data_IF_161318866160
#
_entry.id   IF_161318866160
#
_cell.length_a   1.000
_cell.length_b   1.000
_cell.length_c   1.000
_cell.angle_alpha   90.00
_cell.angle_beta   90.00
_cell.angle_gamma   90.00
#
_symmetry.space_group_name_H-M   'P 1'
#
loop_
_entity.id
_entity.type
_entity.pdbx_description
1 polymer ?
#
# COMPACT_ATOMS: atom_id res chain seq x y z
N UNK A 1 -13.18 -6.67 -14.12
CA UNK A 1 -12.64 -4.99 -13.64
C UNK A 1 -11.33 -4.84 -13.60
N UNK A 2 -11.06 -3.46 -14.37
CA UNK A 2 -9.54 -3.14 -14.67
C UNK A 2 -9.36 -2.07 -13.57
N UNK A 3 -8.23 -1.97 -12.73
CA UNK A 3 -8.21 -0.90 -12.27
C UNK A 3 -7.76 -0.05 -13.58
N UNK A 4 -6.95 1.16 -13.26
CA UNK A 4 -6.72 1.71 -14.85
C UNK A 4 -5.13 2.26 -14.22
N UNK A 5 -4.85 2.27 -13.06
CA UNK A 5 -3.50 2.80 -12.84
C UNK A 5 -2.41 1.61 -12.29
N UNK A 6 -2.34 0.30 -13.20
CA UNK A 6 -1.83 -0.91 -12.95
C UNK A 6 -0.54 -1.15 -13.87
N UNK A 7 0.49 -1.85 -13.51
CA UNK A 7 1.88 -2.69 -13.76
C UNK A 7 0.52 -3.99 -14.52
N UNK A 8 1.45 -4.48 -15.98
CA UNK A 8 0.68 -6.13 -15.93
C UNK A 8 0.70 -6.83 -15.07
N UNK A 9 -0.07 -7.79 -15.10
CA UNK A 9 0.28 -8.87 -13.45
C UNK A 9 1.36 -9.34 -13.43
N UNK A 10 2.11 -9.89 -14.56
CA UNK A 10 3.71 -10.45 -14.80
C UNK A 10 5.20 -9.79 -13.96
N UNK A 11 4.37 -7.99 -13.92
CA UNK A 11 5.38 -7.31 -14.31
C UNK A 11 5.64 -6.41 -12.88
N UNK A 12 6.53 -6.52 -12.02
CA UNK A 12 6.68 -6.12 -10.57
C UNK A 12 7.28 -4.25 -10.37
N UNK A 13 7.60 -3.65 -12.28
CA UNK A 13 8.41 -2.80 -12.24
C UNK A 13 7.70 -1.75 -13.18
N UNK A 14 7.91 -0.96 -13.15
CA UNK A 14 7.22 -0.13 -14.13
C UNK A 14 7.13 1.40 -14.30
N UNK A 15 6.61 2.30 -15.30
CA UNK A 15 6.24 3.68 -15.23
C UNK A 15 4.73 3.20 -15.26
N UNK A 16 3.64 4.28 -14.48
CA UNK A 16 2.72 4.79 -14.50
C UNK A 16 1.86 6.25 -14.83
N UNK A 17 1.58 7.56 -15.76
CA UNK A 17 1.18 8.42 -15.78
C UNK A 17 2.27 9.36 -15.23
N UNK A 18 3.97 8.72 -15.33
CA UNK A 18 5.28 9.38 -14.91
C UNK A 18 5.75 9.50 -13.69
N UNK A 19 4.88 8.47 -13.11
CA UNK A 19 5.34 7.78 -11.59
C UNK A 19 5.84 6.26 -12.02
N UNK A 20 6.96 6.33 -11.67
CA UNK A 20 8.09 4.77 -11.36
C UNK A 20 7.20 4.02 -10.26
N UNK A 21 6.65 2.85 -10.58
CA UNK A 21 6.13 2.32 -9.49
C UNK A 21 6.94 0.38 -9.55
N UNK A 22 7.61 0.38 -8.19
CA UNK A 22 7.98 -0.87 -7.99
C UNK A 22 7.72 -1.49 -6.70
N UNK A 23 7.77 -3.45 -6.93
CA UNK A 23 7.49 -3.73 -5.91
C UNK A 23 8.73 -4.01 -4.72
N UNK A 24 8.57 -4.21 -3.55
CA UNK A 24 9.51 -4.76 -3.05
C UNK A 24 9.63 -6.55 -2.77
N UNK A 25 10.87 -6.96 -2.61
CA UNK A 25 10.69 -8.15 -2.91
C UNK A 25 9.62 -9.25 -1.76
N UNK A 26 9.92 -8.43 -0.32
CA UNK A 26 8.74 -8.98 0.52
C UNK A 26 7.00 -8.96 0.38
N UNK A 27 6.93 -7.85 -0.25
CA UNK A 27 6.07 -7.43 -1.07
C UNK A 27 5.36 -8.58 -2.04
N UNK A 28 6.30 -8.90 -3.15
CA UNK A 28 6.27 -9.87 -3.85
C UNK A 28 6.31 -10.83 -3.57
N UNK A 29 6.58 -11.98 -2.29
CA UNK A 29 6.86 -13.21 -1.86
C UNK A 29 5.35 -13.04 -1.10
N UNK A 30 5.04 -11.53 -0.44
CA UNK A 30 3.40 -12.63 0.30
C UNK A 30 2.42 -12.22 -0.72
N UNK A 31 2.16 -11.34 -1.62
CA UNK A 31 1.43 -11.18 -2.16
C UNK A 31 0.36 -12.11 -2.68
N UNK A 32 0.54 -13.45 -2.70
CA UNK A 32 -0.26 -14.70 -3.14
C UNK A 32 -1.10 -15.16 -1.89
N UNK A 33 -0.38 -14.86 -0.62
CA UNK A 33 -0.61 -15.03 0.86
C UNK A 33 -2.03 -14.01 1.41
N UNK A 34 -1.71 -13.15 1.07
CA UNK A 34 -2.48 -11.92 1.49
C UNK A 34 -3.95 -11.90 0.66
N UNK A 35 -4.22 -12.40 -0.82
CA UNK A 35 -4.68 -12.62 -1.56
C UNK A 35 -5.81 -14.01 -1.51
N UNK A 36 -5.06 -14.85 -0.50
CA UNK A 36 -5.76 -15.73 -0.02
C UNK A 36 -6.85 -15.14 1.20
N UNK A 37 -6.01 -14.84 1.88
CA UNK A 37 -6.35 -13.87 3.33
C UNK A 37 -7.72 -13.35 3.14
N UNK A 38 -7.91 -12.27 1.79
CA UNK A 38 -8.85 -11.40 1.64
C UNK A 38 -10.14 -12.66 0.17
N UNK A 39 -9.60 -13.54 0.33
CA UNK A 39 -10.17 -14.53 -0.39
C UNK A 39 -10.42 -13.59 -2.49
N UNK A 40 -9.70 -12.96 -2.32
CA UNK A 40 -9.35 -12.20 -3.81
C UNK A 40 -8.49 -12.70 -4.93
N UNK A 41 -8.47 -12.43 -6.03
CA UNK A 41 -7.50 -13.14 -7.02
C UNK A 41 -6.65 -11.98 -6.90
N UNK A 42 -5.47 -12.68 -7.03
CA UNK A 42 -3.94 -11.86 -6.98
C UNK A 42 -3.55 -10.85 -7.85
N UNK A 43 -3.98 -10.59 -9.02
CA UNK A 43 -3.76 -9.62 -9.91
C UNK A 43 -4.17 -8.32 -9.72
N UNK A 44 -5.55 -8.75 -9.10
CA UNK A 44 -6.82 -8.22 -8.94
C UNK A 44 -6.15 -7.29 -7.35
N UNK A 45 -5.46 -8.46 -6.93
CA UNK A 45 -5.24 -7.46 -5.43
C UNK A 45 -4.14 -6.40 -5.72
N UNK A 46 -3.00 -7.10 -6.56
CA UNK A 46 -1.88 -6.14 -7.45
C UNK A 46 -2.05 -4.71 -7.69
N UNK A 47 -3.16 -5.12 -8.52
CA UNK A 47 -3.99 -4.13 -9.29
C UNK A 47 -4.11 -2.83 -8.45
N UNK A 48 -5.41 -3.07 -7.44
CA UNK A 48 -5.49 -1.88 -6.41
C UNK A 48 -4.65 -1.97 -5.62
N UNK A 49 -3.38 -2.26 -5.07
CA UNK A 49 -2.46 -2.40 -4.22
C UNK A 49 -1.26 -0.99 -4.97
N UNK A 50 -1.67 -1.21 -6.68
CA UNK A 50 -0.47 -0.50 -7.31
C UNK A 50 -0.90 1.25 -7.91
N UNK A 51 -2.73 0.76 -7.84
CA UNK A 51 -3.84 2.23 -8.04
C UNK A 51 -3.63 3.55 -6.93
N UNK A 52 -3.58 2.87 -5.61
CA UNK A 52 -3.70 3.56 -4.48
C UNK A 52 -2.70 3.89 -4.23
N UNK A 53 -0.96 3.22 -4.32
CA UNK A 53 0.00 3.63 -4.77
C UNK A 53 0.44 5.03 -5.26
N UNK A 54 0.17 4.69 -6.52
CA UNK A 54 -0.45 5.68 -7.78
C UNK A 54 -0.77 7.18 -6.95
N UNK A 55 -2.12 7.28 -6.82
CA UNK A 55 -2.81 7.99 -6.36
C UNK A 55 -2.05 8.68 -5.22
N UNK A 56 -1.55 8.29 -4.33
CA UNK A 56 -0.60 8.65 -3.04
C UNK A 56 0.12 9.45 -3.67
N UNK A 57 1.56 9.07 -4.60
CA UNK A 57 2.14 9.35 -4.62
C UNK A 57 1.61 10.61 -5.93
N UNK A 58 1.01 10.87 -6.40
CA UNK A 58 0.14 11.59 -7.35
C UNK A 58 -0.55 12.93 -6.33
N UNK A 59 -0.69 12.35 -5.40
CA UNK A 59 -1.54 13.25 -4.35
C UNK A 59 -0.11 14.41 -3.40
N UNK A 60 1.04 13.51 -3.76
CA UNK A 60 1.98 14.00 -2.70
C UNK A 60 2.82 15.08 -3.81
N UNK A 61 2.90 14.92 -4.83
CA UNK A 61 3.51 15.18 -5.97
C UNK A 61 4.87 14.90 -6.43
N UNK A 62 4.53 12.98 -5.72
CA UNK A 62 5.98 12.43 -6.37
C UNK A 62 5.89 11.57 -7.38
N UNK A 63 7.54 11.16 -7.70
CA UNK A 63 7.65 10.73 -9.14
C UNK A 63 8.30 9.55 -8.85
N UNK A 64 8.10 8.86 -7.78
CA UNK A 64 8.19 7.24 -7.82
C UNK A 64 7.32 6.85 -6.32
N UNK A 65 7.03 5.13 -6.56
CA UNK A 65 6.48 4.74 -5.27
C UNK A 65 7.39 3.19 -5.01
N UNK A 66 7.91 2.76 -3.92
CA UNK A 66 8.12 1.34 -3.76
C UNK A 66 7.24 0.95 -3.25
N UNK A 67 6.33 -0.29 -3.51
CA UNK A 67 5.48 -1.10 -2.36
C UNK A 67 6.25 -1.87 -1.31
N UNK A 68 6.07 -1.29 -0.50
CA UNK A 68 6.88 -2.34 0.44
C UNK A 68 6.11 -3.88 1.18
N UNK A 69 4.67 -3.61 0.92
CA UNK A 69 4.14 -4.98 1.47
C UNK A 69 2.38 -4.44 1.02
N UNK A 70 2.39 -5.30 0.68
CA UNK A 70 0.71 -5.02 0.22
C UNK A 70 -0.60 -5.07 1.28
N UNK A 71 -1.83 -5.11 0.87
CA UNK A 71 -2.67 -5.25 1.38
C UNK A 71 -2.48 -6.44 2.49
N UNK A 72 -2.77 -6.61 4.31
CA UNK A 72 -3.02 -6.89 5.64
C UNK A 72 -3.55 -6.67 6.71
N UNK A 73 -3.90 -7.13 7.42
CA UNK A 73 -4.23 -7.15 8.42
C UNK A 73 -3.74 -7.00 9.55
N UNK A 74 -2.43 -7.34 9.41
CA UNK A 74 -1.28 -7.69 10.38
C UNK A 74 -0.09 -6.45 10.06
N UNK A 75 0.75 -6.04 11.09
CA UNK A 75 1.95 -5.68 11.75
C UNK A 75 2.84 -5.82 12.70
N UNK A 76 4.14 -5.75 11.83
CA UNK A 76 4.94 -6.84 12.93
C UNK A 76 6.09 -5.62 13.66
N UNK A 77 5.85 -6.01 15.25
CA UNK A 77 6.66 -5.18 16.06
C UNK A 77 8.21 -5.63 15.84
N UNK A 78 8.88 -5.06 15.06
CA UNK A 78 10.43 -5.27 14.50
C UNK A 78 11.42 -5.97 15.63
N UNK A 79 11.07 -5.02 16.77
CA UNK A 79 11.68 -5.19 18.06
C UNK A 79 11.68 -6.88 19.23
N UNK A 80 10.65 -7.37 18.92
CA UNK A 80 9.97 -8.49 19.48
C UNK A 80 9.83 -9.14 18.25
N UNK A 81 9.50 -9.17 16.66
CA UNK A 81 9.16 -10.31 15.89
C UNK A 81 7.68 -10.65 15.77
N UNK A 82 6.99 -9.99 17.22
CA UNK A 82 5.40 -10.51 17.18
C UNK A 82 4.56 -9.40 16.10
N UNK A 83 3.61 -10.53 15.59
CA UNK A 83 2.47 -10.09 14.38
C UNK A 83 1.32 -10.10 15.50
N UNK A 84 0.94 -8.68 15.39
CA UNK A 84 0.03 -7.87 15.65
C UNK A 84 -1.46 -8.05 14.65
N UNK A 85 -2.48 -7.93 15.27
CA UNK A 85 -3.55 -7.59 14.42
C UNK A 85 -3.44 -6.12 14.41
N UNK A 86 -4.03 -5.99 12.98
CA UNK A 86 -3.72 -4.54 12.49
C UNK A 86 -5.09 -4.00 11.65
N UNK A 87 -5.41 -2.87 11.38
CA UNK A 87 -6.41 -2.59 10.36
C UNK A 87 -5.37 -2.76 8.97
N UNK A 88 -6.78 -3.42 8.51
CA UNK A 88 -6.43 -3.66 6.76
C UNK A 88 -5.48 -2.43 6.08
N UNK A 89 -4.05 -2.67 5.81
CA UNK A 89 -3.39 -1.43 5.37
C UNK A 89 -2.40 -2.18 4.44
N UNK A 90 -1.69 -1.08 3.59
CA UNK A 90 -0.48 -1.60 2.90
C UNK A 90 0.30 -0.35 2.68
N UNK A 91 1.56 -0.90 2.75
CA UNK A 91 2.64 0.14 2.85
C UNK A 91 3.57 0.36 1.82
N UNK A 92 4.06 2.28 1.59
CA UNK A 92 4.95 2.16 0.15
C UNK A 92 5.87 3.25 0.90
N UNK A 93 7.33 3.04 -0.14
CA UNK A 93 8.13 4.30 0.50
C UNK A 93 8.40 5.16 -1.00
N UNK A 94 7.82 6.36 -0.57
CA UNK A 94 7.69 7.18 -2.01
C UNK A 94 8.85 8.36 -1.93
N UNK A 95 8.85 8.45 -3.34
CA UNK A 95 10.54 9.14 -3.89
C UNK A 95 9.47 10.52 -4.80
N UNK A 96 10.45 11.35 -4.68
CA UNK A 96 12.03 12.17 -3.78
C UNK A 96 11.52 12.09 -1.95
N UNK A 97 12.17 11.70 -1.44
CA UNK A 97 11.88 12.17 0.29
C UNK A 97 11.69 10.83 0.73
N UNK A 98 11.67 9.40 0.45
CA UNK A 98 11.90 8.38 1.02
C UNK A 98 10.78 8.10 2.11
N UNK A 99 10.02 8.82 2.05
CA UNK A 99 8.37 9.23 2.96
C UNK A 99 7.88 7.86 3.32
N UNK A 100 7.16 7.42 4.30
CA UNK A 100 7.19 6.19 4.51
C UNK A 100 5.65 6.54 4.53
N UNK A 101 4.89 5.83 3.76
CA UNK A 101 3.12 6.06 3.90
C UNK A 101 2.57 4.29 4.46
N UNK A 102 1.57 4.85 4.90
CA UNK A 102 0.98 3.45 5.33
C UNK A 102 -0.85 3.97 4.63
N UNK A 103 -1.40 3.03 3.65
CA UNK A 103 -2.69 3.67 3.21
C UNK A 103 -3.77 2.47 3.92
N UNK A 104 -4.82 2.89 4.53
CA UNK A 104 -5.97 2.07 4.97
C UNK A 104 -6.93 2.23 4.75
N UNK A 105 -7.16 0.84 4.56
CA UNK A 105 -8.69 0.99 3.99
C UNK A 105 -9.69 -0.03 4.48
N UNK A 106 -10.91 -0.15 4.51
CA UNK A 106 -11.65 -1.18 5.01
C UNK A 106 -12.04 -2.92 4.45
N UNK A 107 -10.94 -2.78 3.85
CA UNK A 107 -10.61 -4.56 3.34
C UNK A 107 -11.14 -5.30 3.98
N UNK A 108 -11.98 -6.23 4.05
CA UNK A 108 -11.85 -7.60 4.84
C UNK A 108 -12.31 -8.59 3.93
N UNK A 109 -12.60 -9.93 4.37
CA UNK A 109 -12.79 -11.21 3.37
C UNK A 109 -14.45 -11.11 3.14
N UNK A 110 -14.95 -10.20 3.54
CA UNK A 110 -16.69 -10.09 3.41
C UNK A 110 -16.90 -9.01 2.08
N UNK A 111 -16.04 -7.39 2.76
CA UNK A 111 -16.05 -6.73 1.42
C UNK A 111 -15.23 -7.07 -0.06
N UNK A 112 -15.90 -6.82 -1.07
CA UNK A 112 -15.49 -6.49 -2.28
C UNK A 112 -14.48 -5.97 -2.91
N UNK A 113 -13.24 -6.54 -3.45
CA UNK A 113 -11.85 -5.24 -3.19
C UNK A 113 -12.41 -4.29 -4.42
N UNK A 114 -13.49 -3.91 -5.06
CA UNK A 114 -13.92 -3.29 -5.46
C UNK A 114 -14.81 -2.01 -4.84
N UNK A 115 -15.57 -2.83 -3.69
CA UNK A 115 -16.13 -1.41 -2.63
C UNK A 115 -15.25 -0.86 -1.46
N UNK A 116 -13.91 -1.53 -1.80
CA UNK A 116 -13.29 -1.12 -0.66
C UNK A 116 -13.09 0.01 -0.82
N UNK A 117 -12.89 0.89 0.43
CA UNK A 117 -12.39 2.64 1.29
C UNK A 117 -11.72 2.71 1.78
N UNK A 118 -10.67 3.37 0.98
CA UNK A 118 -9.62 4.36 1.67
C UNK A 118 -10.28 4.92 3.09
N UNK A 119 -9.89 4.74 4.41
CA UNK A 119 -10.19 5.32 5.66
C UNK A 119 -8.90 6.30 5.80
N UNK A 120 -7.98 6.15 5.49
CA UNK A 120 -6.55 7.38 5.76
C UNK A 120 -5.19 7.07 5.27
N UNK A 121 -4.76 7.76 4.92
CA UNK A 121 -2.82 7.74 4.39
C UNK A 121 -2.25 8.33 5.55
N UNK A 122 -1.28 7.71 6.33
CA UNK A 122 -0.39 8.21 7.40
C UNK A 122 1.04 8.03 7.06
N UNK A 123 1.53 9.75 6.63
CA UNK A 123 2.77 10.23 6.01
C UNK A 123 3.60 10.24 6.96
N UNK A 124 4.76 9.44 7.28
CA UNK A 124 6.08 9.71 7.81
C UNK A 124 6.96 9.67 7.41
N UNK A 125 7.32 11.08 7.24
CA UNK A 125 9.10 11.67 6.67
C UNK A 125 10.05 10.86 7.01
N UNK A 126 11.01 10.95 5.94
CA UNK A 126 12.07 10.38 6.14
C UNK A 126 13.49 10.96 7.21
N UNK A 127 13.20 10.01 8.62
CA UNK A 127 13.97 10.39 9.60
C UNK A 127 13.01 10.96 10.74
N UNK A 128 12.13 10.70 10.57
CA UNK A 128 10.94 10.92 11.66
C UNK A 128 10.37 9.36 11.88
N UNK A 129 10.03 9.64 13.30
CA UNK A 129 9.49 8.62 14.03
C UNK A 129 7.26 8.46 13.92
N UNK A 130 6.98 9.98 14.07
CA UNK A 130 5.60 10.04 13.52
C UNK A 130 5.09 10.24 12.35
N UNK A 131 3.56 10.35 11.95
CA UNK A 131 3.03 10.94 11.19
C UNK A 131 2.92 12.46 10.97
N UNK A 132 3.34 13.44 9.84
CA UNK A 132 2.95 14.21 9.69
C UNK A 132 1.84 14.54 9.16
N UNK A 133 1.31 15.66 10.14
CA UNK A 133 -0.70 15.86 10.26
C UNK A 133 -0.66 16.89 8.68
N UNK A 134 0.25 17.19 8.05
CA UNK A 134 -0.37 17.95 6.47
C UNK A 134 0.19 17.38 5.59
N UNK A 135 0.43 16.47 6.05
CA UNK A 135 0.67 15.34 4.97
C UNK A 135 -0.35 13.99 4.80
N UNK A 136 -0.68 13.92 6.01
CA UNK A 136 -1.22 13.03 6.21
C UNK A 136 -2.58 13.02 5.66
N UNK A 137 -4.03 11.79 5.71
CA UNK A 137 -5.32 12.18 5.31
C UNK A 137 -6.46 11.10 5.98
N UNK A 138 -7.41 11.59 6.48
CA UNK A 138 -8.12 10.01 6.64
C UNK A 138 -8.38 9.82 8.33
N UNK A 139 -8.62 8.74 8.73
CA UNK A 139 -8.40 7.86 9.83
C UNK A 139 -7.33 7.00 9.92
N UNK A 140 -6.31 7.00 10.37
CA UNK A 140 -5.41 5.71 10.74
C UNK A 140 -5.27 5.66 12.26
N UNK A 141 -5.12 4.33 12.86
CA UNK A 141 -4.37 3.88 13.78
C UNK A 141 -3.35 4.87 14.19
N UNK A 142 -3.14 5.62 15.47
CA UNK A 142 -2.23 6.16 16.29
C UNK A 142 -0.97 5.40 16.58
#
# INVERSE_FOLDING_TARGET
MSFPNHLPADSYEGTIDGITVKWGPNAITHLPCNAKVFKVDQAALKGATEQMAHASAKRLGKTGVRIMGSFRNTTTITTAGEKLLDECHFSISITPGRAKVHIYVDLTDEVALHDMKVLGESVIPYGMSTPDPTLSIGIYPS
#
